data_IF_970178588078
#
_entry.id   IF_970178588078
#
_cell.length_a   1.000
_cell.length_b   1.000
_cell.length_c   1.000
_cell.angle_alpha   90.00
_cell.angle_beta   90.00
_cell.angle_gamma   90.00
#
_symmetry.space_group_name_H-M   'P 1'
#
loop_
_entity.id
_entity.type
_entity.pdbx_description
1 polymer ?
#
# COMPACT_ATOMS: atom_id res chain seq x y z
N UNK A 1 13.17 -13.38 3.71
CA UNK A 1 12.42 -14.41 3.16
C UNK A 1 13.60 -14.97 2.17
N UNK A 2 13.30 -16.65 2.64
CA UNK A 2 13.15 -17.64 1.16
C UNK A 2 12.92 -18.04 0.36
N UNK A 3 13.18 -18.35 -0.99
CA UNK A 3 12.37 -18.75 -2.26
C UNK A 3 11.00 -19.66 -2.07
N UNK A 4 11.98 -20.63 -0.97
CA UNK A 4 10.88 -22.01 -0.07
C UNK A 4 9.60 -20.83 0.38
N UNK A 5 10.00 -20.20 1.55
CA UNK A 5 9.06 -19.28 2.38
C UNK A 5 8.23 -18.35 1.34
N UNK A 6 8.72 -17.79 0.52
CA UNK A 6 7.96 -16.78 -0.92
C UNK A 6 6.62 -17.93 -1.22
N UNK A 7 7.41 -19.05 -2.07
CA UNK A 7 6.52 -20.29 -2.56
C UNK A 7 5.71 -20.85 -1.40
N UNK A 8 5.78 -20.74 -0.25
CA UNK A 8 4.70 -21.32 0.15
C UNK A 8 3.65 -19.87 0.93
N UNK A 9 3.82 -19.03 0.70
CA UNK A 9 3.10 -18.07 0.68
C UNK A 9 2.08 -17.62 -0.02
N UNK A 10 2.96 -17.61 -1.24
CA UNK A 10 1.78 -17.42 -2.92
C UNK A 10 0.93 -18.80 -2.66
N UNK A 11 1.34 -20.13 -2.58
CA UNK A 11 0.66 -21.56 -2.30
C UNK A 11 -0.47 -21.20 -1.02
N UNK A 12 -0.21 -20.36 -0.33
CA UNK A 12 -1.61 -20.23 0.51
C UNK A 12 -2.33 -18.93 -0.13
N UNK A 13 -1.84 -18.37 -1.47
CA UNK A 13 -2.90 -17.50 -2.03
C UNK A 13 -2.32 -15.74 -1.82
N UNK A 14 -1.47 -16.20 -1.54
CA UNK A 14 -0.51 -14.82 -1.26
C UNK A 14 -0.20 -14.22 -2.62
N UNK A 15 -0.47 -12.33 -2.87
CA UNK A 15 0.30 -12.00 -3.93
C UNK A 15 1.34 -11.59 -3.69
N UNK A 16 2.39 -11.94 -4.48
CA UNK A 16 3.88 -11.59 -4.62
C UNK A 16 4.29 -10.18 -5.69
N UNK A 17 4.73 -9.58 -4.63
CA UNK A 17 4.91 -8.11 -5.31
C UNK A 17 6.54 -7.45 -4.78
N UNK A 18 6.84 -6.32 -5.51
CA UNK A 18 7.80 -5.52 -5.98
C UNK A 18 7.92 -4.65 -4.94
N UNK A 19 9.22 -4.35 -4.51
CA UNK A 19 9.69 -3.44 -2.90
C UNK A 19 11.40 -3.03 -3.23
N UNK A 20 11.77 -3.29 -4.55
CA UNK A 20 12.82 -2.63 -5.31
C UNK A 20 14.17 -3.52 -4.94
N UNK A 21 15.27 -3.71 -5.09
CA UNK A 21 15.91 -4.72 -5.31
C UNK A 21 16.84 -4.65 -4.23
N UNK A 22 16.79 -2.97 -3.54
CA UNK A 22 17.78 -2.74 -2.12
C UNK A 22 17.72 -1.89 -1.32
N UNK A 23 16.22 -1.77 -1.08
CA UNK A 23 15.15 -1.14 -0.34
C UNK A 23 16.14 0.77 -0.20
N UNK A 24 16.68 1.14 -1.38
CA UNK A 24 17.37 2.80 -1.34
C UNK A 24 15.94 3.66 -1.67
N UNK A 25 16.22 4.70 -0.59
CA UNK A 25 15.62 5.99 -1.74
C UNK A 25 15.63 6.47 -2.79
N UNK A 26 15.05 6.39 -2.90
CA UNK A 26 14.27 6.35 -4.64
C UNK A 26 14.58 8.14 -5.18
N UNK A 27 14.52 9.01 -4.31
CA UNK A 27 14.05 10.23 -4.98
C UNK A 27 16.10 10.84 -5.64
N UNK A 28 16.49 10.29 -4.45
CA UNK A 28 18.16 10.07 -4.30
C UNK A 28 19.20 9.26 -5.72
N UNK A 29 18.19 8.88 -6.29
CA UNK A 29 19.00 7.74 -7.43
C UNK A 29 18.99 8.25 -8.54
N UNK A 30 20.37 8.24 -9.52
CA UNK A 30 20.67 8.07 -10.98
C UNK A 30 19.28 7.35 -11.74
N UNK A 31 18.93 8.08 -13.09
CA UNK A 31 18.07 6.93 -13.83
C UNK A 31 18.74 5.60 -14.08
N UNK A 32 19.78 5.46 -14.15
CA UNK A 32 20.40 4.27 -13.96
C UNK A 32 19.86 3.24 -12.73
N UNK A 33 20.50 4.27 -11.87
CA UNK A 33 19.98 2.94 -10.07
C UNK A 33 18.80 2.65 -9.86
N UNK A 34 17.30 3.71 -10.34
CA UNK A 34 15.97 3.97 -10.41
C UNK A 34 16.44 2.55 -11.26
N UNK A 35 16.45 2.38 -12.57
CA UNK A 35 16.25 1.48 -13.24
C UNK A 35 16.73 0.21 -12.89
N UNK A 36 18.02 0.01 -12.36
CA UNK A 36 18.35 -1.16 -11.23
C UNK A 36 17.49 -1.41 -9.93
N UNK A 37 16.95 -0.34 -9.00
CA UNK A 37 15.88 -0.92 -7.86
C UNK A 37 15.16 -1.50 -8.63
N UNK A 38 14.00 -0.73 -9.66
CA UNK A 38 12.13 -0.65 -10.21
C UNK A 38 12.39 -1.46 -10.81
N UNK A 39 12.96 -1.72 -12.13
CA UNK A 39 13.48 -2.88 -13.65
C UNK A 39 14.04 -4.04 -13.32
N UNK A 40 15.11 -4.57 -12.06
CA UNK A 40 15.67 -5.13 -11.55
C UNK A 40 14.90 -6.11 -10.77
N UNK A 41 14.29 -5.62 -9.64
CA UNK A 41 13.41 -6.10 -8.95
C UNK A 41 12.19 -6.77 -9.01
N UNK A 42 11.76 -6.55 -10.30
CA UNK A 42 10.57 -6.85 -11.87
C UNK A 42 10.93 -8.21 -12.22
N UNK A 43 12.14 -8.06 -12.56
CA UNK A 43 13.04 -8.95 -13.58
C UNK A 43 13.56 -10.40 -12.56
N UNK A 44 13.93 -9.82 -11.18
CA UNK A 44 13.83 -11.08 -10.31
C UNK A 44 13.05 -11.68 -9.61
N UNK A 45 11.96 -10.69 -9.48
CA UNK A 45 10.88 -11.70 -9.36
C UNK A 45 9.73 -12.81 -10.65
N UNK A 46 10.44 -12.19 -11.53
CA UNK A 46 9.80 -13.28 -12.90
C UNK A 46 10.77 -14.32 -13.49
N UNK A 47 12.09 -13.65 -12.84
CA UNK A 47 13.24 -15.03 -13.14
C UNK A 47 12.37 -16.41 -11.93
N UNK A 48 11.58 -16.26 -10.92
CA UNK A 48 11.37 -17.15 -10.09
C UNK A 48 9.58 -17.07 -10.34
N UNK A 49 9.05 -16.89 -11.77
CA UNK A 49 7.81 -17.19 -11.98
C UNK A 49 6.67 -16.42 -11.43
N UNK A 50 7.18 -15.32 -10.68
CA UNK A 50 6.31 -14.21 -10.32
C UNK A 50 5.94 -12.99 -11.22
N UNK A 51 4.63 -13.04 -11.86
CA UNK A 51 4.16 -11.73 -12.42
C UNK A 51 3.79 -10.84 -12.08
N UNK A 52 4.76 -10.06 -11.27
CA UNK A 52 4.63 -8.60 -10.23
C UNK A 52 3.90 -7.67 -11.31
N UNK A 53 2.60 -6.98 -10.93
CA UNK A 53 2.30 -6.09 -11.36
C UNK A 53 2.02 -4.57 -10.91
N UNK A 54 2.08 -4.97 -9.08
CA UNK A 54 2.30 -4.14 -8.58
C UNK A 54 3.48 -3.59 -7.53
N UNK A 55 3.86 -2.36 -7.34
CA UNK A 55 4.97 -1.58 -6.71
C UNK A 55 4.85 -0.83 -5.54
N UNK A 56 5.75 -1.37 -4.89
CA UNK A 56 6.41 -0.91 -3.30
C UNK A 56 6.99 0.10 -3.10
N UNK A 57 6.62 1.68 -2.76
CA UNK A 57 7.90 2.59 -2.37
C UNK A 57 8.52 2.29 -1.52
N UNK A 58 9.69 2.27 -1.26
CA UNK A 58 10.42 2.43 0.24
C UNK A 58 10.35 3.68 0.61
N UNK A 59 10.28 3.67 1.60
CA UNK A 59 10.03 4.55 3.04
C UNK A 59 9.14 6.03 2.27
N UNK A 60 7.77 5.62 1.91
CA UNK A 60 6.91 6.39 1.35
C UNK A 60 7.47 7.29 0.56
N UNK A 61 8.34 7.09 -0.38
CA UNK A 61 9.20 7.93 -0.94
C UNK A 61 9.18 7.87 -2.47
N UNK A 62 8.61 8.41 -3.41
CA UNK A 62 8.61 8.68 -4.49
C UNK A 62 7.50 8.82 -5.51
N UNK A 63 6.73 8.47 -4.64
CA UNK A 63 5.57 8.79 -5.55
C UNK A 63 5.15 10.37 -5.63
N UNK A 64 5.45 10.84 -5.54
CA UNK A 64 5.02 12.68 -6.10
C UNK A 64 6.31 13.22 -6.65
N UNK A 65 7.59 11.98 -7.36
CA UNK A 65 8.79 12.34 -8.05
C UNK A 65 8.32 12.21 -9.57
N UNK A 66 8.04 12.90 -10.10
CA UNK A 66 8.38 12.55 -11.97
C UNK A 66 8.76 11.09 -12.49
N UNK A 67 10.17 11.49 -12.18
CA UNK A 67 11.29 10.41 -13.02
C UNK A 67 10.99 9.04 -11.83
N UNK A 68 10.83 9.16 -11.03
CA UNK A 68 10.80 8.00 -10.61
C UNK A 68 9.57 7.14 -10.20
N UNK A 69 8.19 8.09 -10.67
CA UNK A 69 6.79 7.36 -11.24
C UNK A 69 7.13 6.97 -12.53
N UNK A 70 7.76 7.90 -13.89
CA UNK A 70 7.95 7.69 -14.88
C UNK A 70 8.94 6.30 -15.06
N UNK A 71 9.36 5.47 -14.36
CA UNK A 71 10.34 4.21 -14.11
C UNK A 71 9.16 3.57 -13.46
N UNK A 72 8.84 3.34 -12.69
CA UNK A 72 8.11 2.27 -12.37
C UNK A 72 7.07 2.40 -13.31
N UNK A 73 6.49 3.77 -13.69
CA UNK A 73 4.97 3.21 -15.03
C UNK A 73 5.78 2.34 -16.01
N UNK A 74 6.80 2.24 -16.56
CA UNK A 74 7.56 1.62 -17.50
C UNK A 74 7.29 -0.36 -17.29
N UNK A 75 7.22 -0.44 -15.83
CA UNK A 75 7.14 -1.54 -15.42
C UNK A 75 6.19 -1.94 -14.82
N UNK A 76 5.17 -1.27 -13.85
CA UNK A 76 4.42 -1.87 -13.22
C UNK A 76 3.15 -1.31 -13.35
N UNK A 77 1.63 -1.68 -13.54
CA UNK A 77 0.36 -0.89 -13.78
C UNK A 77 0.24 -0.08 -12.34
N UNK A 78 0.48 -0.58 -11.16
CA UNK A 78 -0.12 0.10 -9.76
C UNK A 78 1.29 0.31 -8.98
N UNK A 79 1.47 1.43 -7.87
CA UNK A 79 2.07 1.55 -7.08
C UNK A 79 1.20 2.02 -6.28
N UNK A 80 1.91 1.44 -4.80
CA UNK A 80 1.88 2.60 -3.25
C UNK A 80 2.61 2.52 -2.72
N UNK A 81 1.91 3.87 -1.88
CA UNK A 81 2.75 4.59 -0.55
C UNK A 81 2.65 3.90 0.67
N UNK A 82 2.77 4.24 2.13
CA UNK A 82 3.03 4.03 3.47
C UNK A 82 2.08 5.13 3.96
N UNK A 83 1.22 5.76 3.55
CA UNK A 83 0.86 7.12 4.05
C UNK A 83 -0.40 6.95 5.27
N UNK A 84 -1.14 6.58 4.11
CA UNK A 84 -2.60 7.04 4.69
C UNK A 84 -3.86 5.79 4.91
N UNK A 85 -4.39 6.03 6.06
CA UNK A 85 -5.55 4.59 6.42
C UNK A 85 -6.12 3.87 5.37
N UNK A 86 -6.85 4.99 4.45
CA UNK A 86 -7.96 4.96 3.13
C UNK A 86 -7.21 5.08 1.82
N UNK A 87 -7.46 4.03 0.79
CA UNK A 87 -8.00 4.21 -0.41
C UNK A 87 -8.98 4.26 -0.85
N UNK A 88 -8.99 5.75 -1.49
CA UNK A 88 -10.12 6.05 -2.21
C UNK A 88 -10.56 5.43 -3.60
N UNK A 89 -11.80 4.53 -4.19
CA UNK A 89 -11.92 4.06 -5.00
C UNK A 89 -11.90 4.58 -6.12
N UNK A 90 -12.03 6.01 -6.22
CA UNK A 90 -12.20 7.02 -7.29
C UNK A 90 -11.54 8.36 -6.91
N UNK A 91 -10.55 8.89 -7.56
CA UNK A 91 -10.00 10.14 -7.22
C UNK A 91 -10.62 11.13 -6.51
N UNK A 92 -12.03 11.26 -6.88
CA UNK A 92 -13.12 12.44 -6.45
C UNK A 92 -13.12 12.01 -4.81
N UNK A 93 -12.60 11.22 -4.40
CA UNK A 93 -12.97 10.99 -2.75
C UNK A 93 -11.85 12.17 -2.00
N UNK A 94 -10.43 12.12 -2.27
CA UNK A 94 -9.62 13.05 -1.89
C UNK A 94 -9.99 14.19 -2.14
N UNK A 95 -11.09 15.09 -0.70
CA UNK A 95 -11.99 16.63 -1.22
C UNK A 95 -10.67 17.46 -0.66
N UNK A 96 -9.28 17.59 -0.28
CA UNK A 96 -8.45 18.89 -0.30
C UNK A 96 -7.64 18.45 -1.70
N UNK A 97 -8.02 17.60 -2.85
CA UNK A 97 -7.19 17.61 -3.70
C UNK A 97 -8.18 17.30 -5.05
N UNK A 98 -9.25 18.22 -5.49
CA UNK A 98 -10.32 17.36 -6.10
C UNK A 98 -9.66 17.32 -7.50
N UNK A 99 -10.32 15.82 -7.95
CA UNK A 99 -9.93 15.47 -9.21
C UNK A 99 -10.98 14.31 -9.33
N UNK A 100 -11.64 14.69 -10.94
CA UNK A 100 -12.68 13.89 -11.46
C UNK A 100 -12.31 12.84 -12.87
N UNK A 101 -11.30 13.26 -13.19
CA UNK A 101 -10.98 12.35 -14.81
C UNK A 101 -9.92 10.53 -14.24
N UNK A 102 -9.41 11.26 -12.70
CA UNK A 102 -8.76 10.14 -11.99
C UNK A 102 -7.30 10.18 -13.17
N UNK A 103 -6.87 11.09 -14.27
CA UNK A 103 -5.61 11.24 -14.51
C UNK A 103 -3.99 11.12 -13.79
N UNK A 104 -3.15 10.34 -14.29
CA UNK A 104 -2.18 10.27 -13.75
C UNK A 104 -1.38 11.46 -13.76
N UNK A 105 -1.21 11.99 -14.82
CA UNK A 105 -0.29 13.34 -15.16
C UNK A 105 -0.70 14.45 -15.54
N UNK A 106 -0.59 15.65 -15.01
CA UNK A 106 -1.35 17.03 -15.84
C UNK A 106 -0.94 17.38 -17.03
N UNK A 107 -1.62 18.29 -17.96
CA UNK A 107 -1.08 18.79 -19.49
C UNK A 107 0.38 19.09 -19.46
N UNK A 108 1.14 19.75 -18.03
CA UNK A 108 2.51 20.30 -17.93
C UNK A 108 3.13 18.82 -17.84
N UNK A 109 2.66 17.85 -17.48
CA UNK A 109 3.69 16.33 -16.67
C UNK A 109 4.03 16.53 -15.55
N UNK A 110 3.47 17.34 -14.75
CA UNK A 110 3.17 16.76 -13.34
C UNK A 110 2.31 15.95 -12.73
N UNK A 111 2.70 15.44 -12.13
CA UNK A 111 1.41 14.15 -11.62
C UNK A 111 0.62 14.93 -10.21
N UNK A 112 -0.43 14.21 -10.64
CA UNK A 112 -2.04 14.51 -9.94
C UNK A 112 -1.22 14.05 -8.75
N UNK A 113 -2.75 13.96 -7.68
CA UNK A 113 -2.30 14.02 -6.23
C UNK A 113 -3.02 12.19 -6.24
N UNK A 114 -4.24 12.26 -6.80
CA UNK A 114 -4.85 10.90 -6.94
C UNK A 114 -4.17 10.64 -8.28
N UNK A 115 -3.68 9.18 -7.99
CA UNK A 115 -3.25 8.54 -9.35
C UNK A 115 -3.02 7.04 -8.98
N UNK A 116 -2.88 6.35 -10.32
CA UNK A 116 -2.33 4.71 -9.80
C UNK A 116 -1.24 4.42 -8.91
N UNK A 117 -0.51 5.23 -9.28
CA UNK A 117 0.90 5.18 -8.90
C UNK A 117 0.96 5.94 -6.95
N UNK A 118 -0.40 6.22 -6.97
CA UNK A 118 -0.04 6.48 -5.56
C UNK A 118 -0.86 6.35 -4.51
N UNK A 119 -1.35 4.74 -4.93
CA UNK A 119 -2.02 4.26 -4.15
C UNK A 119 -1.96 4.27 -2.22
N UNK A 120 -2.82 4.65 -1.53
CA UNK A 120 -2.48 4.88 -0.01
C UNK A 120 -2.23 3.56 0.92
N UNK A 121 -1.52 3.33 1.36
CA UNK A 121 -1.36 2.27 2.05
C UNK A 121 -1.03 2.61 3.47
N UNK A 122 -1.18 2.15 4.94
CA UNK A 122 -0.93 2.76 6.06
C UNK A 122 0.26 1.98 6.52
N UNK A 123 1.55 2.07 6.77
CA UNK A 123 1.98 1.69 7.63
C UNK A 123 1.85 1.47 9.13
N UNK A 124 1.33 0.24 9.29
CA UNK A 124 0.85 0.14 10.70
C UNK A 124 1.49 0.06 12.08
N UNK A 125 2.97 0.28 11.91
CA UNK A 125 4.11 0.78 13.01
C UNK A 125 3.68 1.70 13.30
N UNK A 126 3.50 3.20 12.52
CA UNK A 126 3.46 3.78 12.82
C UNK A 126 2.47 4.19 14.66
N UNK A 127 1.38 3.04 14.57
CA UNK A 127 0.01 3.42 15.52
C UNK A 127 0.74 2.44 16.99
N UNK A 128 1.75 1.02 16.25
CA UNK A 128 2.24 0.72 17.12
C UNK A 128 3.66 0.81 17.78
N UNK A 129 4.26 2.04 17.29
CA UNK A 129 5.04 2.89 17.84
C UNK A 129 4.60 4.10 19.16
N UNK A 130 3.52 4.41 18.32
CA UNK A 130 2.63 5.77 18.63
C UNK A 130 2.28 5.30 20.15
N UNK A 131 1.49 4.06 20.17
CA UNK A 131 0.76 3.55 21.51
C UNK A 131 1.60 2.74 22.27
N UNK A 132 2.96 3.31 22.24
CA UNK A 132 4.23 2.50 22.79
C UNK A 132 4.26 0.77 22.93
N UNK A 133 3.15 0.19 21.65
CA UNK A 133 3.16 -1.01 21.52
C UNK A 133 2.33 -1.98 22.96
N UNK A 134 1.28 -0.98 23.38
CA UNK A 134 0.18 -1.74 24.14
C UNK A 134 -1.16 -2.29 23.26
N UNK A 135 -1.21 -3.55 23.31
CA UNK A 135 -1.94 -4.28 22.79
C UNK A 135 -3.44 -3.42 22.62
N UNK A 136 -4.20 -2.93 23.51
CA UNK A 136 -5.47 -2.62 23.78
C UNK A 136 -5.37 -1.70 23.05
N UNK A 137 -4.57 -0.54 22.82
CA UNK A 137 -4.41 0.70 22.26
C UNK A 137 -4.57 0.33 20.93
N UNK A 138 -3.47 -0.28 20.51
CA UNK A 138 -3.21 -0.85 18.98
C UNK A 138 -4.42 -1.76 18.14
N UNK A 139 -4.86 -2.51 19.30
CA UNK A 139 -6.35 -3.13 18.78
C UNK A 139 -7.58 -2.14 18.74
N UNK A 140 -7.42 -1.36 19.47
CA UNK A 140 -9.07 -0.31 19.57
C UNK A 140 -8.77 0.44 18.28
N UNK A 141 -7.01 1.19 17.90
CA UNK A 141 -6.94 2.18 16.96
C UNK A 141 -6.74 0.97 15.23
N UNK A 142 -6.38 -0.39 15.41
CA UNK A 142 -6.75 -1.41 14.19
C UNK A 142 -8.41 -1.15 13.84
N UNK A 143 -9.45 -1.26 14.93
CA UNK A 143 -10.90 -1.16 14.62
C UNK A 143 -11.29 0.23 14.39
N UNK A 144 -10.49 1.19 15.01
CA UNK A 144 -11.38 2.53 14.07
C UNK A 144 -10.91 2.82 12.95
N UNK A 145 -9.99 2.15 12.26
CA UNK A 145 -9.17 2.57 11.16
C UNK A 145 -10.42 1.83 9.99
N UNK A 146 -10.66 0.27 10.50
CA UNK A 146 -11.04 -0.24 9.68
C UNK A 146 -13.18 0.16 9.77
N UNK A 147 -13.31 0.44 10.50
CA UNK A 147 -14.72 1.62 10.49
C UNK A 147 -14.51 2.66 9.79
N UNK A 148 -13.68 3.57 9.84
CA UNK A 148 -13.48 4.72 8.67
C UNK A 148 -14.13 4.63 7.30
N UNK A 149 -13.83 3.42 6.52
CA UNK A 149 -14.26 3.15 5.28
C UNK A 149 -15.88 3.50 5.30
N UNK A 150 -16.57 3.01 6.57
CA UNK A 150 -18.23 3.27 6.33
C UNK A 150 -18.75 4.50 6.45
N UNK A 151 -18.11 5.46 6.09
CA UNK A 151 -18.37 6.70 6.14
C UNK A 151 -18.26 7.37 5.09
N UNK A 152 -17.52 6.41 3.97
CA UNK A 152 -18.14 6.41 2.55
C UNK A 152 -18.30 5.51 1.82
N UNK A 153 -19.31 4.00 2.17
CA UNK A 153 -19.52 2.90 1.94
C UNK A 153 -20.86 2.61 2.25
N UNK A 154 -21.73 3.01 1.19
CA UNK A 154 -23.46 3.30 1.43
C UNK A 154 -23.79 2.02 1.12
N UNK A 155 -24.88 1.69 1.84
CA UNK A 155 -25.66 0.24 1.85
C UNK A 155 -24.60 -1.01 2.90
N UNK A 156 -25.16 -2.07 2.27
CA UNK A 156 -24.70 -3.57 2.96
C UNK A 156 -23.74 -4.35 2.49
N UNK A 157 -22.28 -3.43 2.85
CA UNK A 157 -20.72 -3.61 1.72
C UNK A 157 -21.13 -3.27 0.45
N UNK A 158 -21.39 -2.66 -0.37
CA UNK A 158 -21.40 -2.44 -1.58
C UNK A 158 -20.84 -1.16 -1.92
N UNK A 159 -19.45 -1.89 -2.23
CA UNK A 159 -18.47 -0.86 -2.81
C UNK A 159 -19.07 -0.21 -4.41
N UNK A 160 -19.59 0.98 -4.27
CA UNK A 160 -19.99 1.41 -5.52
C UNK A 160 -18.94 1.84 -5.96
N UNK A 161 -18.13 0.76 -6.86
CA UNK A 161 -17.09 0.97 -8.49
C UNK A 161 -17.87 2.13 -9.48
N UNK A 162 -19.00 2.63 -9.30
CA UNK A 162 -19.33 3.70 -10.27
C UNK A 162 -19.58 5.32 -9.96
N UNK A 163 -18.83 5.21 -9.80
CA UNK A 163 -18.02 6.83 -9.43
C UNK A 163 -19.21 7.92 -10.86
N UNK A 164 -20.45 7.68 -11.36
CA UNK A 164 -21.21 8.36 -12.00
C UNK A 164 -21.34 8.96 -11.59
N UNK A 165 -20.93 10.75 -11.63
CA UNK A 165 -21.85 11.94 -10.81
C UNK A 165 -20.62 12.04 -9.52
N UNK A 166 -21.77 13.07 -8.31
CA UNK A 166 -20.77 13.26 -7.65
C UNK A 166 -20.93 12.48 -6.05
N UNK A 167 -20.80 11.34 -6.39
CA UNK A 167 -20.85 10.10 -5.50
C UNK A 167 -19.62 9.60 -5.37
N UNK A 168 -18.76 10.07 -4.40
CA UNK A 168 -17.56 9.87 -3.83
C UNK A 168 -17.57 8.06 -3.60
N UNK A 169 -16.77 7.40 -4.73
CA UNK A 169 -16.29 6.73 -5.17
C UNK A 169 -16.14 5.52 -3.33
N UNK A 170 -16.55 4.70 -3.64
CA UNK A 170 -16.14 3.70 -1.93
C UNK A 170 -14.75 3.50 -1.45
N UNK A 171 -14.30 3.93 -0.63
CA UNK A 171 -12.83 3.51 0.60
C UNK A 171 -12.75 2.31 0.96
N UNK A 172 -11.80 1.94 0.84
CA UNK A 172 -10.91 0.27 1.28
C UNK A 172 -9.99 1.00 2.46
N UNK A 173 -9.66 0.54 3.80
CA UNK A 173 -8.16 0.49 4.30
C UNK A 173 -7.46 -0.16 3.72
N UNK A 174 -6.28 0.10 3.71
CA UNK A 174 -4.91 -1.06 3.30
C UNK A 174 -3.92 -0.95 4.32
N UNK A 175 -3.87 -1.76 4.61
CA UNK A 175 -2.73 -1.72 6.04
C UNK A 175 -1.28 -2.66 5.72
N UNK A 176 -0.27 -1.90 6.07
CA UNK A 176 1.14 -2.60 5.62
C UNK A 176 1.64 -3.19 7.03
N UNK A 177 1.81 -3.98 7.18
CA UNK A 177 2.82 -4.56 7.92
C UNK A 177 4.40 -5.00 7.72
N UNK A 178 5.39 -4.35 8.25
CA UNK A 178 6.92 -4.30 7.51
C UNK A 178 7.04 -6.04 8.09
N UNK A 179 7.13 -5.88 9.14
CA UNK A 179 7.49 -7.69 10.61
C UNK A 179 6.42 -8.09 11.03
N UNK A 180 6.18 -9.44 10.90
CA UNK A 180 5.46 -10.37 11.99
C UNK A 180 6.64 -11.24 12.50
N UNK A 181 6.55 -11.16 13.51
CA UNK A 181 7.97 -11.79 14.46
C UNK A 181 7.47 -12.17 15.71
N UNK A 182 8.10 -13.26 16.47
CA UNK A 182 8.04 -13.62 17.93
C UNK A 182 8.49 -12.70 18.68
N UNK A 183 8.16 -11.60 18.66
CA UNK A 183 9.24 -10.19 19.75
C UNK A 183 8.34 -9.45 19.82
N UNK A 184 8.44 -8.55 21.08
CA UNK A 184 7.54 -7.49 21.33
C UNK A 184 8.88 -6.22 21.61
N UNK A 185 7.83 -5.10 21.29
CA UNK A 185 8.21 -3.81 21.06
C UNK A 185 9.36 -3.41 20.22
N UNK A 186 9.19 -3.92 19.37
CA UNK A 186 10.91 -3.53 17.97
C UNK A 186 9.58 -2.57 17.26
N UNK A 187 10.37 -1.43 17.27
CA UNK A 187 9.74 -0.68 15.99
C UNK A 187 9.78 -1.55 14.59
N UNK A 188 8.74 -1.62 13.97
CA UNK A 188 8.21 -1.83 12.09
C UNK A 188 8.64 -3.43 12.72
N UNK A 189 8.17 -4.17 13.84
CA UNK A 189 7.96 -5.71 13.87
C UNK A 189 6.42 -5.58 14.57
N UNK A 190 5.47 -6.25 14.01
CA UNK A 190 4.13 -6.92 14.79
C UNK A 190 4.46 -7.47 15.86
N UNK A 191 3.98 -7.96 16.73
CA UNK A 191 3.84 -9.43 17.32
C UNK A 191 3.01 -10.69 16.63
N UNK A 192 3.39 -11.93 16.82
CA UNK A 192 3.12 -12.69 15.78
C UNK A 192 1.48 -12.52 16.87
N UNK A 193 1.45 -12.83 17.68
CA UNK A 193 0.48 -12.89 18.51
C UNK A 193 -0.66 -11.64 18.44
N UNK A 194 -0.44 -10.57 18.05
CA UNK A 194 -0.97 -9.40 17.99
C UNK A 194 -1.96 -9.61 16.22
N UNK A 195 -0.69 -10.08 16.02
CA UNK A 195 -0.96 -9.94 14.48
C UNK A 195 -2.40 -10.38 14.05
N UNK A 196 -2.16 -12.25 14.80
CA UNK A 196 -3.31 -12.82 14.56
C UNK A 196 -4.62 -12.69 15.36
N UNK A 197 -4.47 -12.26 16.24
CA UNK A 197 -5.47 -10.91 17.03
C UNK A 197 -6.00 -10.09 15.55
N UNK A 198 -5.39 -9.60 14.86
CA UNK A 198 -5.78 -8.20 14.33
C UNK A 198 -6.28 -9.30 13.35
N UNK A 199 -5.69 -10.36 12.71
CA UNK A 199 -6.16 -10.76 11.14
C UNK A 199 -8.12 -11.94 12.03
N UNK A 200 -7.44 -12.27 12.84
CA UNK A 200 -8.92 -13.06 13.67
C UNK A 200 -10.37 -12.14 13.41
N UNK A 201 -9.73 -10.82 13.58
CA UNK A 201 -10.55 -9.66 13.56
C UNK A 201 -11.33 -9.63 12.38
N UNK A 202 -10.35 -9.44 11.34
CA UNK A 202 -10.64 -9.18 10.09
C UNK A 202 -12.02 -10.21 9.59
N UNK A 203 -11.70 -11.13 10.03
CA UNK A 203 -12.06 -12.95 9.51
C UNK A 203 -13.30 -12.73 10.00
N UNK A 204 -13.16 -12.45 11.08
CA UNK A 204 -14.97 -12.32 12.23
C UNK A 204 -15.31 -11.19 11.45
N UNK A 205 -14.82 -10.53 11.71
CA UNK A 205 -16.07 -8.92 10.76
C UNK A 205 -15.88 -8.48 9.34
N UNK A 206 -15.29 -8.86 8.13
CA UNK A 206 -15.26 -9.01 6.98
C UNK A 206 -15.90 -9.10 6.61
#
# INVERSE_FOLDING_TARGET
>A
MNWQEISSMQSDGMDIESHTMTHKHLNHLSANALNFEIAGSKQCLANHDYNTTNFAYPYDEGADNVTVVNTVAKYYDLARTGSEPLMFLNCNGFKNHPQTDCKTYLPDGKLTYANRYAIRSLSFDRYEIKDLFNNASIFSDFGQILKGQSNYNKGNGIISLSGIGNNVGGAVPLITFHNVRPVNNVPYTTNVGMFAELMKYLHDNG
#
